data_IF_025648889966
#
_entry.id   IF_025648889966
#
_cell.length_a   1.000
_cell.length_b   1.000
_cell.length_c   1.000
_cell.angle_alpha   90.00
_cell.angle_beta   90.00
_cell.angle_gamma   90.00
#
_symmetry.space_group_name_H-M   'P 1'
#
loop_
_entity.id
_entity.type
_entity.pdbx_description
1 polymer ?
#
# COMPACT_ATOMS: atom_id res chain seq x y z
N UNK A 1 0.51 18.32 -27.57
CA UNK A 1 -1.02 18.32 -27.18
C UNK A 1 -0.89 18.09 -25.64
N UNK A 2 -1.53 19.04 -25.25
CA UNK A 2 -1.32 19.06 -23.78
C UNK A 2 -2.39 18.07 -22.83
N UNK A 3 -2.02 17.08 -22.28
CA UNK A 3 -2.71 16.24 -21.13
C UNK A 3 -3.88 17.13 -20.32
N UNK A 4 -5.13 16.84 -20.88
CA UNK A 4 -6.22 17.81 -20.05
C UNK A 4 -6.49 16.66 -18.90
N UNK A 5 -5.90 17.09 -17.51
CA UNK A 5 -6.17 16.12 -16.53
C UNK A 5 -7.61 16.33 -16.25
N UNK A 6 -8.37 15.13 -16.41
CA UNK A 6 -9.67 14.81 -16.24
C UNK A 6 -10.60 15.30 -14.78
N UNK A 7 -11.15 16.47 -14.31
CA UNK A 7 -11.72 16.65 -13.51
C UNK A 7 -11.85 15.60 -12.29
N UNK A 8 -12.37 16.14 -11.23
CA UNK A 8 -12.49 15.25 -10.26
C UNK A 8 -14.51 14.52 -10.48
N UNK A 9 -15.12 15.86 -10.81
CA UNK A 9 -16.27 15.36 -11.64
C UNK A 9 -15.87 14.13 -12.32
N UNK A 10 -15.04 14.54 -14.01
CA UNK A 10 -15.07 13.42 -14.75
C UNK A 10 -14.73 11.98 -14.44
N UNK A 11 -13.80 12.43 -13.06
CA UNK A 11 -13.39 10.93 -12.97
C UNK A 11 -14.21 10.15 -11.81
N UNK A 12 -15.06 10.67 -11.07
CA UNK A 12 -15.91 9.91 -10.73
C UNK A 12 -17.31 9.53 -11.29
N UNK A 13 -17.58 10.58 -12.53
CA UNK A 13 -18.73 9.96 -13.63
C UNK A 13 -17.87 8.82 -14.36
N UNK A 14 -16.41 8.79 -15.12
CA UNK A 14 -16.21 7.38 -15.51
C UNK A 14 -16.33 6.31 -15.00
N UNK A 15 -15.44 6.08 -13.35
CA UNK A 15 -15.68 5.49 -12.52
C UNK A 15 -17.22 4.66 -12.46
N UNK A 16 -17.89 5.53 -11.92
CA UNK A 16 -19.04 5.52 -11.95
C UNK A 16 -20.14 4.52 -12.79
N UNK A 17 -19.65 4.68 -14.18
CA UNK A 17 -19.77 4.18 -15.43
C UNK A 17 -19.13 2.70 -15.54
N UNK A 18 -18.34 3.07 -15.65
CA UNK A 18 -17.17 1.46 -15.72
C UNK A 18 -17.93 0.40 -14.71
N UNK A 19 -18.16 1.01 -13.57
CA UNK A 19 -19.45 -0.09 -12.42
C UNK A 19 -20.82 -0.46 -13.27
N UNK A 20 -21.16 0.39 -13.78
CA UNK A 20 -22.81 0.25 -14.14
C UNK A 20 -22.44 -0.65 -15.50
N UNK A 21 -21.79 -0.69 -16.03
CA UNK A 21 -21.09 -1.01 -17.26
C UNK A 21 -21.04 -2.87 -16.96
N UNK A 22 -19.98 -3.06 -16.13
CA UNK A 22 -19.69 -4.20 -15.11
C UNK A 22 -20.64 -4.92 -14.57
N UNK A 23 -21.87 -4.32 -13.84
CA UNK A 23 -23.24 -4.39 -13.74
C UNK A 23 -23.90 -5.06 -14.75
N UNK A 24 -24.20 -4.29 -15.43
CA UNK A 24 -25.28 -4.76 -16.61
C UNK A 24 -24.53 -6.23 -17.73
N UNK A 25 -23.56 -6.07 -17.92
CA UNK A 25 -22.64 -7.40 -18.51
C UNK A 25 -22.87 -8.48 -17.49
N UNK A 26 -22.67 -8.57 -16.00
CA UNK A 26 -23.25 -9.49 -15.36
C UNK A 26 -24.54 -9.93 -15.16
N UNK A 27 -25.47 -9.24 -15.09
CA UNK A 27 -26.87 -9.13 -15.15
C UNK A 27 -28.12 -7.82 -16.20
N UNK A 28 -28.19 -8.34 -17.40
CA UNK A 28 -28.67 -7.36 -18.03
C UNK A 28 -29.91 -6.52 -18.02
N UNK A 29 -30.81 -7.22 -16.60
CA UNK A 29 -32.14 -6.51 -16.21
C UNK A 29 -31.79 -5.80 -14.99
N UNK A 30 -30.51 -5.90 -14.68
CA UNK A 30 -30.10 -5.14 -13.06
C UNK A 30 -30.86 -3.58 -13.04
N UNK A 31 -31.28 -3.53 -11.96
CA UNK A 31 -31.64 -2.17 -11.21
C UNK A 31 -30.52 -1.36 -10.91
N UNK A 32 -30.26 -0.33 -12.21
CA UNK A 32 -29.15 0.31 -11.86
C UNK A 32 -29.11 1.67 -11.09
N UNK A 33 -30.51 1.82 -10.48
CA UNK A 33 -30.14 2.91 -9.60
C UNK A 33 -29.93 2.19 -8.36
N UNK A 34 -30.09 1.17 -7.91
CA UNK A 34 -29.39 0.44 -6.77
C UNK A 34 -28.10 -0.11 -6.73
N UNK A 35 -27.38 0.12 -8.07
CA UNK A 35 -25.91 0.00 -8.10
C UNK A 35 -25.19 1.92 -8.04
N UNK A 36 -26.01 2.76 -8.64
CA UNK A 36 -25.85 3.98 -8.33
C UNK A 36 -24.85 4.26 -6.91
N UNK A 37 -23.98 5.09 -7.02
CA UNK A 37 -23.28 5.40 -5.51
C UNK A 37 -24.17 6.19 -4.51
N UNK A 38 -24.31 5.80 -3.47
CA UNK A 38 -25.09 6.64 -2.40
C UNK A 38 -24.55 7.98 -2.72
N UNK A 39 -26.28 8.97 -2.55
CA UNK A 39 -25.93 10.36 -2.74
C UNK A 39 -25.49 11.06 -3.95
N UNK A 40 -25.39 10.27 -4.88
CA UNK A 40 -24.43 10.31 -6.24
C UNK A 40 -24.98 12.04 -6.85
N UNK A 41 -25.71 12.06 -6.99
CA UNK A 41 -26.41 13.88 -7.72
C UNK A 41 -25.38 14.87 -6.76
N UNK A 42 -26.03 14.64 -5.40
CA UNK A 42 -25.02 15.30 -4.42
C UNK A 42 -23.84 15.77 -4.77
N UNK A 43 -23.02 14.53 -4.55
CA UNK A 43 -21.53 13.91 -4.25
C UNK A 43 -20.88 14.59 -6.19
N UNK A 44 -21.78 14.80 -7.03
CA UNK A 44 -21.57 15.47 -8.14
C UNK A 44 -21.17 16.78 -8.76
N UNK A 45 -22.42 17.43 -7.38
CA UNK A 45 -22.41 18.56 -7.35
C UNK A 45 -21.75 19.36 -6.96
N UNK A 46 -21.53 18.84 -5.39
CA UNK A 46 -20.31 19.42 -4.53
C UNK A 46 -18.56 19.14 -5.38
N UNK A 47 -18.12 18.05 -6.24
CA UNK A 47 -17.16 18.12 -6.89
C UNK A 47 -17.00 18.72 -8.30
N UNK A 48 -18.22 19.37 -8.62
CA UNK A 48 -18.93 20.68 -9.39
C UNK A 48 -18.22 21.90 -8.86
N UNK A 49 -18.98 22.09 -7.69
CA UNK A 49 -18.75 23.53 -7.04
C UNK A 49 -17.22 23.97 -6.25
N UNK A 50 -16.44 22.25 -5.87
CA UNK A 50 -15.09 22.85 -5.54
C UNK A 50 -14.23 23.53 -6.50
N UNK A 51 -14.54 23.02 -7.54
CA UNK A 51 -13.68 24.02 -8.59
C UNK A 51 -13.27 25.54 -8.41
N UNK A 52 -14.83 25.72 -8.31
CA UNK A 52 -14.85 27.28 -8.33
C UNK A 52 -14.89 28.62 -6.70
N UNK A 53 -14.46 27.61 -5.56
CA UNK A 53 -14.36 28.23 -4.16
C UNK A 53 -12.72 27.98 -4.19
N UNK A 54 -12.20 29.55 -3.75
CA UNK A 54 -11.16 29.64 -2.98
C UNK A 54 -11.50 29.93 -1.95
N UNK A 55 -10.88 29.06 -0.50
CA UNK A 55 -10.76 29.38 0.87
C UNK A 55 -11.67 29.34 1.81
N UNK A 56 -11.93 28.51 3.13
CA UNK A 56 -11.82 28.80 4.51
C UNK A 56 -11.28 27.35 4.85
N UNK A 57 -10.57 27.10 6.36
CA UNK A 57 -10.78 26.12 6.92
C UNK A 57 -11.87 25.43 7.41
N UNK A 58 -11.86 24.71 6.75
CA UNK A 58 -12.88 23.20 7.46
C UNK A 58 -12.41 22.42 6.54
N UNK A 59 -11.82 20.91 7.37
CA UNK A 59 -10.92 20.05 6.99
C UNK A 59 -12.53 19.41 6.40
N UNK A 60 -13.07 19.57 4.95
CA UNK A 60 -13.93 19.22 4.52
C UNK A 60 -13.81 17.61 4.60
N UNK A 61 -15.38 16.92 4.70
CA UNK A 61 -15.47 14.98 4.73
C UNK A 61 -14.40 14.65 4.29
N UNK A 62 -13.75 14.75 3.33
CA UNK A 62 -12.76 13.71 2.99
C UNK A 62 -11.20 14.12 3.29
N UNK A 63 -11.57 13.75 4.50
CA UNK A 63 -10.07 14.02 5.55
C UNK A 63 -10.00 13.25 6.49
N UNK A 64 -8.48 12.41 6.66
CA UNK A 64 -8.30 11.53 7.67
C UNK A 64 -8.61 12.61 9.24
N UNK A 65 -7.95 13.87 8.94
CA UNK A 65 -7.73 14.74 10.19
C UNK A 65 -8.99 15.08 10.98
N UNK A 66 -9.96 14.70 10.00
CA UNK A 66 -11.41 14.93 10.84
C UNK A 66 -11.75 13.87 11.60
N UNK A 67 -10.93 12.87 11.53
CA UNK A 67 -11.49 11.61 12.33
C UNK A 67 -10.48 11.39 13.64
N UNK A 68 -9.81 12.34 13.83
CA UNK A 68 -9.02 12.62 14.85
C UNK A 68 -9.09 13.46 16.42
N UNK A 69 -9.47 13.02 17.09
CA UNK A 69 -10.25 14.09 18.15
C UNK A 69 -9.27 14.43 19.23
N UNK A 70 -9.49 15.07 20.05
CA UNK A 70 -8.18 15.85 21.27
C UNK A 70 -8.83 14.79 22.69
N UNK A 71 -10.04 13.96 22.12
CA UNK A 71 -10.48 12.67 23.50
C UNK A 71 -9.86 11.82 23.09
N UNK A 72 -9.31 11.47 22.07
CA UNK A 72 -8.91 9.90 21.87
C UNK A 72 -7.77 9.63 22.11
N UNK A 73 -7.38 8.54 23.23
CA UNK A 73 -6.05 8.35 23.20
C UNK A 73 -5.27 8.11 22.38
N UNK A 74 -3.82 8.12 22.51
CA UNK A 74 -2.96 7.54 22.16
C UNK A 74 -1.90 6.80 23.53
N UNK A 75 -1.36 5.88 21.96
CA UNK A 75 -0.88 4.65 22.25
C UNK A 75 0.53 4.24 21.79
N UNK A 76 1.93 4.29 22.15
CA UNK A 76 3.03 4.30 21.35
C UNK A 76 3.25 2.76 21.17
N UNK A 77 2.97 1.99 19.84
CA UNK A 77 2.94 0.29 19.80
C UNK A 77 4.84 0.22 19.39
N UNK A 78 5.60 1.05 19.05
CA UNK A 78 7.41 1.17 19.11
C UNK A 78 7.75 2.15 19.67
N UNK A 79 9.07 2.56 19.75
CA UNK A 79 9.65 3.06 20.93
C UNK A 79 9.78 4.88 19.09
N UNK A 80 9.58 6.02 19.74
CA UNK A 80 9.86 7.07 18.74
C UNK A 80 11.94 7.29 18.89
N UNK A 81 12.02 7.80 17.89
CA UNK A 81 13.17 8.14 17.21
C UNK A 81 13.25 9.65 18.26
N UNK A 82 14.65 10.13 18.99
CA UNK A 82 14.89 11.38 19.61
C UNK A 82 14.48 12.59 18.54
N UNK A 83 14.10 12.71 17.03
CA UNK A 83 14.36 13.35 16.17
C UNK A 83 12.74 13.28 16.27
N UNK A 84 11.64 12.89 16.51
CA UNK A 84 10.32 12.56 16.68
C UNK A 84 9.72 12.88 18.22
N UNK A 85 10.37 12.50 19.47
CA UNK A 85 10.72 12.61 20.48
C UNK A 85 10.61 14.57 20.50
N UNK A 86 11.79 14.91 20.29
CA UNK A 86 11.86 16.20 20.20
C UNK A 86 10.81 17.06 19.30
N UNK A 87 10.34 16.84 17.96
CA UNK A 87 9.19 17.27 17.61
C UNK A 87 7.66 17.31 18.16
N UNK A 88 7.92 16.31 19.24
CA UNK A 88 6.55 16.63 19.81
C UNK A 88 6.88 16.73 21.47
N UNK A 89 7.96 17.64 21.49
CA UNK A 89 8.12 18.00 22.99
C UNK A 89 8.14 16.88 24.14
N UNK A 90 8.28 15.67 24.05
CA UNK A 90 7.85 14.42 25.23
C UNK A 90 9.33 14.03 26.07
N UNK A 91 9.57 15.42 26.37
CA UNK A 91 10.93 14.92 27.14
C UNK A 91 10.13 15.28 28.56
N UNK A 92 9.34 14.41 29.34
CA UNK A 92 8.53 14.02 30.68
C UNK A 92 9.02 12.93 30.86
N UNK A 93 7.87 12.51 31.96
CA UNK A 93 7.32 10.53 32.07
C UNK A 93 6.14 10.38 32.10
N UNK A 94 5.83 8.94 32.49
CA UNK A 94 4.99 8.25 31.40
C UNK A 94 3.70 8.02 31.52
N UNK A 95 3.58 8.27 32.84
CA UNK A 95 1.92 8.87 32.89
C UNK A 95 1.16 9.71 32.63
N UNK A 96 1.71 10.66 32.58
CA UNK A 96 0.79 11.77 31.88
C UNK A 96 0.88 11.96 30.18
N UNK A 97 1.87 10.68 29.98
CA UNK A 97 1.98 11.10 28.61
C UNK A 97 0.71 10.67 27.38
N UNK A 98 -0.28 9.88 27.43
CA UNK A 98 -1.12 9.26 26.51
C UNK A 98 -1.97 10.42 25.68
N UNK A 99 -2.91 11.37 26.69
CA UNK A 99 -3.34 12.20 26.78
C UNK A 99 -2.79 13.43 25.99
N UNK A 100 -1.73 13.78 26.20
CA UNK A 100 -0.52 14.74 25.97
C UNK A 100 0.28 14.44 24.31
N UNK A 101 0.17 12.87 24.29
CA UNK A 101 0.82 12.38 23.02
C UNK A 101 -0.48 12.66 21.98
N UNK A 102 -1.77 12.54 22.36
CA UNK A 102 -2.59 12.11 21.65
C UNK A 102 -2.85 14.07 20.89
N UNK A 103 -3.01 15.06 21.78
CA UNK A 103 -3.18 16.49 21.28
C UNK A 103 -1.49 16.91 20.95
N UNK A 104 -0.92 16.49 21.42
CA UNK A 104 0.79 16.69 20.05
C UNK A 104 0.29 16.11 18.85
N UNK A 105 0.65 14.91 18.34
CA UNK A 105 -0.05 14.49 17.32
C UNK A 105 -1.21 15.53 16.45
N UNK A 106 -2.03 15.49 17.14
CA UNK A 106 -3.33 16.00 16.32
C UNK A 106 -2.70 17.79 16.05
N UNK A 107 -1.52 18.57 16.67
CA UNK A 107 -1.41 20.13 16.50
C UNK A 107 -0.28 19.81 15.33
N UNK A 108 0.68 19.13 15.01
CA UNK A 108 1.26 18.25 14.36
C UNK A 108 0.62 18.13 12.95
N UNK A 109 -0.45 17.45 12.97
CA UNK A 109 -0.97 16.76 11.86
C UNK A 109 -1.84 18.11 11.43
N UNK A 110 -2.20 18.48 12.07
CA UNK A 110 -2.88 20.18 11.64
C UNK A 110 -1.99 21.08 11.21
N UNK A 111 -0.65 21.08 11.14
CA UNK A 111 0.02 22.32 11.13
C UNK A 111 1.20 21.37 9.47
N UNK A 112 0.68 20.14 9.29
CA UNK A 112 1.48 19.02 8.29
C UNK A 112 0.66 19.72 7.07
N UNK A 113 1.35 19.71 5.84
CA UNK A 113 1.60 19.65 4.62
C UNK A 113 0.90 18.54 4.50
N UNK A 114 -0.13 18.46 3.49
CA UNK A 114 -0.18 17.32 2.81
C UNK A 114 -0.15 16.78 1.54
N UNK A 115 0.83 15.84 1.38
CA UNK A 115 1.65 15.37 0.56
C UNK A 115 1.09 14.48 -0.62
N UNK A 116 0.05 13.58 -0.05
CA UNK A 116 -0.75 12.40 -0.73
C UNK A 116 -1.87 12.12 0.02
N UNK A 117 -3.14 11.75 -1.00
CA UNK A 117 -4.04 11.38 -0.31
C UNK A 117 -4.46 10.19 -0.79
N UNK A 118 -5.41 8.95 -0.20
CA UNK A 118 -5.13 7.79 -0.92
C UNK A 118 -6.59 7.88 -1.70
N UNK A 119 -6.83 6.82 -2.67
CA UNK A 119 -7.82 6.76 -3.27
C UNK A 119 -9.71 7.21 -2.48
N UNK A 120 -9.40 6.52 -0.73
CA UNK A 120 -10.08 7.03 0.15
C UNK A 120 -9.37 7.75 1.09
N UNK A 121 -9.50 9.79 0.88
CA UNK A 121 -8.74 10.26 1.92
C UNK A 121 -9.04 9.83 3.13
N UNK A 122 -10.10 9.24 3.63
CA UNK A 122 -10.33 9.06 5.41
C UNK A 122 -9.98 8.03 5.71
N UNK A 123 -8.91 6.74 4.57
CA UNK A 123 -8.09 6.07 5.38
C UNK A 123 -6.83 5.95 5.55
N UNK A 124 -6.08 6.88 4.09
CA UNK A 124 -4.67 7.02 4.20
C UNK A 124 -4.50 7.78 3.49
N UNK A 125 -3.66 8.89 4.09
CA UNK A 125 -2.75 9.72 3.91
C UNK A 125 -1.38 10.40 4.59
N UNK A 126 -0.71 10.85 3.61
CA UNK A 126 0.73 10.88 4.14
C UNK A 126 0.92 12.75 4.30
N UNK A 127 1.74 13.18 5.20
CA UNK A 127 1.79 14.42 5.80
C UNK A 127 3.51 14.37 5.38
N UNK A 128 3.82 15.70 5.51
CA UNK A 128 5.18 16.30 5.49
C UNK A 128 4.42 16.89 7.05
N UNK A 129 5.36 16.50 8.23
CA UNK A 129 5.27 17.22 9.43
C UNK A 129 6.82 18.56 9.72
N UNK A 130 7.22 18.95 8.58
CA UNK A 130 8.80 19.60 8.01
C UNK A 130 9.82 18.96 9.03
N UNK A 131 11.15 19.04 9.28
CA UNK A 131 12.22 18.49 9.45
C UNK A 131 12.58 17.63 9.01
N UNK A 132 12.22 17.18 7.74
CA UNK A 132 12.16 15.86 6.67
C UNK A 132 11.44 14.80 7.73
N UNK A 133 11.00 14.71 7.88
CA UNK A 133 9.28 14.10 8.54
C UNK A 133 8.48 13.99 7.55
N UNK A 134 8.37 12.48 7.54
CA UNK A 134 6.54 11.90 6.58
C UNK A 134 5.96 11.27 7.80
N UNK A 135 4.52 11.86 7.83
CA UNK A 135 3.78 11.13 8.79
C UNK A 135 2.78 10.12 7.85
N UNK A 136 2.73 9.18 7.83
CA UNK A 136 1.61 8.17 7.41
C UNK A 136 0.61 7.68 8.17
N UNK A 137 -0.70 8.52 8.13
CA UNK A 137 -1.81 8.60 8.49
C UNK A 137 -2.65 7.14 7.71
N UNK A 138 -3.12 6.02 8.66
CA UNK A 138 -3.94 4.98 8.57
C UNK A 138 -4.95 4.47 8.95
N UNK A 139 -5.86 4.65 8.88
CA UNK A 139 -7.00 4.57 9.74
C UNK A 139 -7.52 2.56 9.40
N UNK A 140 -7.90 2.33 10.57
CA UNK A 140 -7.91 0.41 10.70
C UNK A 140 -7.11 0.01 10.19
N UNK A 141 -5.77 0.59 10.43
CA UNK A 141 -4.53 -0.63 10.47
C UNK A 141 -4.22 -1.79 10.61
N UNK A 142 -4.65 -2.67 9.82
CA UNK A 142 -4.34 -4.18 10.12
C UNK A 142 -3.56 -5.19 10.65
N UNK A 143 -2.31 -4.28 10.12
CA UNK A 143 -1.18 -4.96 10.44
C UNK A 143 0.09 -3.79 10.64
N UNK A 144 1.57 -4.09 11.12
CA UNK A 144 2.87 -3.36 11.14
C UNK A 144 3.82 -3.75 10.00
N UNK A 145 3.28 -4.34 9.39
CA UNK A 145 4.83 -4.97 8.32
C UNK A 145 5.25 -4.18 7.50
N UNK A 146 4.80 -2.38 7.42
CA UNK A 146 5.52 -1.96 6.54
C UNK A 146 6.46 -1.21 7.18
N UNK A 147 6.23 -0.89 8.79
CA UNK A 147 6.92 -0.29 9.70
C UNK A 147 8.14 -1.45 10.09
N UNK A 148 8.01 -2.72 10.38
CA UNK A 148 8.86 -3.84 10.39
C UNK A 148 9.56 -4.37 9.62
N UNK A 149 9.50 -4.00 8.35
CA UNK A 149 10.21 -3.89 7.14
C UNK A 149 11.24 -3.02 6.79
N UNK A 150 10.40 -1.44 7.22
CA UNK A 150 11.78 -0.41 6.96
C UNK A 150 12.77 -0.66 8.30
N UNK A 151 12.26 -1.54 9.68
CA UNK A 151 13.29 -1.50 10.10
C UNK A 151 14.32 -2.80 9.77
N UNK A 152 13.67 -3.78 9.17
CA UNK A 152 14.67 -5.17 8.58
C UNK A 152 15.77 -4.84 7.62
N UNK A 153 14.99 -3.61 6.73
CA UNK A 153 15.92 -3.34 5.41
C UNK A 153 17.23 -2.22 6.35
N UNK A 154 16.60 -1.13 7.38
CA UNK A 154 17.80 -0.28 7.90
C UNK A 154 18.92 -1.03 8.24
N UNK A 155 18.26 -2.43 9.26
CA UNK A 155 19.69 -2.99 9.73
C UNK A 155 20.20 -4.03 8.94
N UNK A 156 20.14 -4.80 7.85
CA UNK A 156 20.11 -5.88 6.85
C UNK A 156 20.72 -5.41 5.56
N UNK A 157 19.98 -4.31 5.36
CA UNK A 157 20.07 -3.78 3.15
C UNK A 157 19.99 -2.77 3.94
N UNK A 158 21.20 -1.60 4.30
CA UNK A 158 21.36 -0.38 4.57
C UNK A 158 21.93 0.41 3.20
N UNK A 159 21.93 0.12 2.15
CA UNK A 159 22.25 0.37 0.82
C UNK A 159 20.49 0.17 -0.01
N UNK A 160 19.41 -0.63 0.54
CA UNK A 160 18.11 -0.37 -0.13
C UNK A 160 17.89 1.13 0.42
N UNK A 161 17.34 2.03 -0.56
CA UNK A 161 17.11 3.43 -0.49
C UNK A 161 15.86 3.54 0.36
N UNK A 162 15.34 2.33 1.20
CA UNK A 162 14.25 2.52 2.23
C UNK A 162 14.29 3.60 3.05
N UNK A 163 13.33 4.35 3.38
CA UNK A 163 12.97 4.85 4.62
C UNK A 163 13.66 4.13 6.11
N UNK A 164 14.29 4.69 6.73
CA UNK A 164 14.67 4.25 7.73
C UNK A 164 13.87 4.44 9.36
N UNK A 165 13.98 3.35 9.49
CA UNK A 165 13.20 3.15 10.98
C UNK A 165 14.36 2.33 12.37
N UNK A 166 14.16 2.36 13.23
CA UNK A 166 15.50 2.26 14.62
C UNK A 166 14.83 0.90 15.22
N UNK A 167 15.78 -0.37 14.91
CA UNK A 167 15.62 -1.73 15.61
C UNK A 167 16.42 -3.18 14.68
N UNK A 168 15.92 -3.41 15.28
CA UNK A 168 16.46 -5.12 14.56
C UNK A 168 15.92 -6.49 14.55
N UNK A 169 15.83 -6.89 13.86
CA UNK A 169 15.24 -8.61 13.12
C UNK A 169 16.07 -9.52 12.26
N UNK A 170 16.52 -10.35 12.39
CA UNK A 170 16.84 -11.38 11.25
C UNK A 170 16.74 -12.50 10.68
N UNK A 171 16.30 -12.49 9.82
CA UNK A 171 16.27 -13.59 9.01
C UNK A 171 16.85 -15.16 9.20
N UNK A 172 15.90 -15.99 10.08
CA UNK A 172 16.72 -17.45 10.07
C UNK A 172 15.77 -18.54 9.07
N UNK A 173 16.88 -19.50 8.76
CA UNK A 173 16.21 -21.09 8.38
C UNK A 173 14.98 -21.19 9.26
N UNK A 174 14.10 -21.89 9.03
CA UNK A 174 12.15 -22.02 9.65
C UNK A 174 11.77 -20.72 9.79
N UNK A 175 11.97 -19.45 9.65
CA UNK A 175 11.44 -18.43 10.38
C UNK A 175 10.11 -18.41 8.87
N UNK A 176 8.65 -18.49 9.28
CA UNK A 176 7.46 -17.78 8.76
C UNK A 176 7.59 -17.20 7.83
N UNK A 177 7.24 -17.36 6.95
CA UNK A 177 6.92 -17.10 5.15
C UNK A 177 6.25 -15.42 5.71
N UNK A 178 6.36 -14.26 4.91
CA UNK A 178 5.53 -12.90 5.30
C UNK A 178 6.27 -11.94 6.05
N UNK A 179 5.48 -11.09 6.81
CA UNK A 179 6.37 -9.94 6.74
C UNK A 179 7.48 -10.29 8.18
N UNK A 180 8.31 -9.46 8.17
CA UNK A 180 9.32 -9.90 8.77
C UNK A 180 9.13 -10.14 10.35
N UNK A 181 8.04 -9.91 11.00
CA UNK A 181 7.81 -9.74 12.33
C UNK A 181 6.58 -10.89 12.86
N UNK A 182 6.17 -11.44 11.74
CA UNK A 182 5.31 -12.90 12.21
C UNK A 182 3.89 -12.62 11.41
N UNK A 183 3.88 -11.28 10.77
CA UNK A 183 2.58 -10.54 10.40
C UNK A 183 1.64 -11.83 9.04
N UNK A 184 2.80 -12.92 9.19
CA UNK A 184 2.24 -14.16 8.05
C UNK A 184 2.29 -13.15 6.86
N UNK A 185 1.49 -14.69 5.53
CA UNK A 185 1.77 -14.57 4.58
C UNK A 185 0.52 -13.64 4.35
N UNK A 186 0.85 -12.76 2.86
CA UNK A 186 -0.36 -11.19 2.26
C UNK A 186 -0.56 -12.15 0.56
N UNK A 187 -1.96 -12.10 0.52
CA UNK A 187 -2.28 -11.90 -0.90
C UNK A 187 -3.34 -11.41 -1.28
N UNK A 188 -3.28 -10.81 -2.07
CA UNK A 188 -4.43 -8.98 -2.47
C UNK A 188 -4.60 -9.03 -3.95
N UNK A 189 -4.62 -10.10 -4.48
CA UNK A 189 -4.87 -10.94 -5.78
C UNK A 189 -6.41 -10.25 -5.99
N UNK A 190 -7.52 -10.80 -5.03
CA UNK A 190 -8.90 -9.95 -4.97
C UNK A 190 -9.10 -9.79 -3.95
N UNK A 191 -9.25 -10.12 -2.82
CA UNK A 191 -9.01 -9.17 -1.20
C UNK A 191 -8.13 -9.60 -0.68
N UNK A 192 -7.76 -8.64 0.24
CA UNK A 192 -6.64 -8.71 1.36
C UNK A 192 -6.99 -10.14 1.71
N UNK A 193 -6.01 -11.67 2.05
CA UNK A 193 -6.14 -12.37 2.68
C UNK A 193 -4.33 -12.64 3.06
N UNK A 194 -5.25 -13.22 4.54
CA UNK A 194 -3.74 -13.52 5.24
C UNK A 194 -3.60 -14.96 6.04
N UNK A 195 -2.51 -15.19 5.74
CA UNK A 195 -2.28 -16.55 6.39
C UNK A 195 -2.59 -16.73 8.29
N UNK A 196 -3.27 -17.18 8.60
CA UNK A 196 -3.70 -17.60 9.92
C UNK A 196 -3.00 -17.96 11.24
N UNK A 197 -2.08 -19.36 10.13
CA UNK A 197 -1.17 -20.40 11.25
C UNK A 197 0.21 -20.00 9.98
N UNK A 198 1.30 -20.21 10.84
CA UNK A 198 2.88 -19.66 10.20
C UNK A 198 2.59 -20.63 8.93
N UNK A 199 3.32 -20.38 7.87
CA UNK A 199 3.48 -20.93 6.79
C UNK A 199 5.19 -21.25 6.81
N UNK A 200 5.34 -22.34 6.38
CA UNK A 200 7.02 -22.30 6.70
C UNK A 200 7.89 -23.13 4.92
N UNK A 201 6.63 -23.43 4.42
CA UNK A 201 7.04 -24.26 3.09
C UNK A 201 6.78 -23.75 2.04
N UNK A 202 7.23 -23.76 0.64
CA UNK A 202 6.83 -23.39 -0.73
C UNK A 202 5.39 -23.68 -1.47
N UNK A 203 5.23 -25.18 -1.05
CA UNK A 203 3.78 -25.81 -0.86
C UNK A 203 2.98 -25.24 -0.20
N UNK A 204 3.24 -25.35 1.28
CA UNK A 204 1.92 -24.05 2.30
C UNK A 204 1.70 -22.96 1.64
N UNK A 205 2.83 -22.69 1.03
CA UNK A 205 2.40 -21.11 0.58
C UNK A 205 1.48 -21.36 -0.78
N UNK A 206 1.95 -22.02 -1.85
CA UNK A 206 0.85 -22.52 -2.57
C UNK A 206 -0.63 -22.60 -2.67
N UNK A 207 -0.61 -23.82 -1.52
CA UNK A 207 -2.07 -23.93 -1.04
C UNK A 207 -2.64 -22.69 -0.29
N UNK A 208 -2.29 -21.62 0.37
CA UNK A 208 -2.76 -20.74 0.43
C UNK A 208 -2.89 -19.78 -0.73
N UNK A 209 -2.39 -19.75 -1.42
CA UNK A 209 -2.24 -18.78 -2.33
C UNK A 209 -3.56 -19.40 -3.39
N UNK A 210 -3.74 -21.13 -3.80
CA UNK A 210 -4.46 -21.53 -4.02
C UNK A 210 -5.38 -22.36 -3.73
N UNK A 211 -6.44 -22.55 -3.13
CA UNK A 211 -8.27 -23.07 -2.44
C UNK A 211 -8.12 -24.47 -2.91
N UNK A 212 -7.12 -25.06 -4.24
CA UNK A 212 -7.21 -26.43 -4.90
C UNK A 212 -5.94 -27.56 -4.12
N UNK A 213 -6.53 -28.76 -4.34
CA UNK A 213 -5.94 -30.45 -4.13
C UNK A 213 -5.38 -31.12 -4.96
N UNK A 214 -4.34 -29.75 -5.24
CA UNK A 214 -3.80 -30.39 -6.98
C UNK A 214 -2.31 -29.87 -6.60
N UNK A 215 -1.27 -31.39 -6.85
CA UNK A 215 0.11 -31.18 -6.73
C UNK A 215 0.71 -30.16 -7.78
N UNK A 216 1.28 -29.32 -7.75
CA UNK A 216 2.10 -28.66 -8.61
C UNK A 216 3.23 -29.50 -9.33
N UNK A 217 2.85 -29.38 -10.78
CA UNK A 217 4.24 -30.21 -11.23
C UNK A 217 5.78 -30.26 -10.54
N UNK A 218 6.09 -31.14 -10.81
CA UNK A 218 7.78 -31.04 -10.35
C UNK A 218 8.85 -29.73 -11.31
N UNK A 219 8.57 -28.44 -10.15
CA UNK A 219 9.34 -27.40 -10.46
C UNK A 219 10.40 -27.67 -9.84
N UNK A 220 11.63 -26.66 -9.74
CA UNK A 220 12.68 -26.63 -9.11
C UNK A 220 12.22 -25.80 -7.83
N UNK A 221 12.36 -26.30 -6.48
CA UNK A 221 12.37 -25.29 -5.39
C UNK A 221 12.73 -24.07 -5.47
N UNK A 222 12.05 -22.91 -5.18
CA UNK A 222 12.33 -21.99 -5.50
C UNK A 222 13.47 -21.17 -4.31
N UNK A 223 14.06 -20.29 -4.03
CA UNK A 223 14.59 -19.52 -3.21
C UNK A 223 13.74 -18.42 -2.63
N UNK A 224 13.58 -18.66 -1.47
CA UNK A 224 13.01 -18.21 -0.60
C UNK A 224 13.85 -16.47 -0.12
N UNK A 225 13.33 -15.26 -0.85
CA UNK A 225 14.31 -13.89 -0.82
C UNK A 225 12.92 -13.10 0.14
N UNK A 226 13.74 -12.19 0.12
CA UNK A 226 12.89 -10.64 0.77
C UNK A 226 12.40 -9.89 -0.28
N UNK A 227 11.34 -10.37 -0.45
CA UNK A 227 10.02 -9.18 -1.56
C UNK A 227 9.95 -8.19 -1.54
N UNK A 228 9.42 -7.06 -2.03
CA UNK A 228 8.30 -5.91 -1.92
C UNK A 228 7.32 -6.48 -1.87
N UNK A 229 6.56 -7.35 -2.73
CA UNK A 229 5.00 -7.48 -2.93
C UNK A 229 3.74 -6.58 -3.69
N UNK A 230 5.07 -5.51 -4.15
CA UNK A 230 3.89 -4.41 -4.92
C UNK A 230 5.26 -3.52 -5.30
N UNK A 231 6.30 -3.87 -5.97
CA UNK A 231 6.52 -3.00 -6.80
C UNK A 231 6.37 -2.55 -8.12
N UNK A 232 6.34 -1.23 -8.13
CA UNK A 232 5.41 -0.56 -9.32
C UNK A 232 5.86 0.67 -9.45
N UNK A 233 5.70 1.12 -10.97
CA UNK A 233 6.64 2.69 -10.68
C UNK A 233 6.09 3.85 -9.49
N UNK A 234 5.04 3.64 -9.13
CA UNK A 234 4.41 4.57 -8.36
C UNK A 234 4.90 4.25 -7.03
N UNK A 235 5.59 3.35 -6.60
CA UNK A 235 6.66 3.25 -5.67
C UNK A 235 7.56 3.30 -5.72
N UNK A 236 8.61 3.76 -6.70
CA UNK A 236 9.70 4.03 -6.97
C UNK A 236 9.91 5.62 -7.02
N UNK A 237 10.55 6.12 -6.35
CA UNK A 237 10.82 7.80 -5.91
C UNK A 237 12.14 7.65 -6.98
N UNK A 238 12.56 8.58 -8.12
CA UNK A 238 13.54 9.05 -8.56
C UNK A 238 13.60 10.65 -8.97
N UNK A 239 15.19 10.73 -8.85
CA UNK A 239 15.45 12.00 -8.85
C UNK A 239 16.55 12.49 -10.20
N UNK A 240 16.36 13.48 -10.57
CA UNK A 240 16.96 13.99 -12.19
C UNK A 240 17.86 14.76 -11.64
N UNK A 241 19.44 14.24 -11.99
CA UNK A 241 20.38 15.17 -12.02
C UNK A 241 21.22 15.11 -12.85
N UNK A 242 20.93 16.00 -13.52
CA UNK A 242 21.25 16.59 -15.23
C UNK A 242 20.80 16.18 -15.39
N UNK A 243 21.45 14.72 -16.10
CA UNK A 243 20.85 13.80 -17.71
C UNK A 243 20.35 12.76 -17.33
N UNK A 244 20.89 12.26 -15.57
CA UNK A 244 20.59 11.15 -15.47
C UNK A 244 19.62 10.78 -14.39
N UNK A 245 19.08 9.59 -14.70
CA UNK A 245 17.87 9.17 -13.39
C UNK A 245 18.70 8.65 -12.46
N UNK A 246 18.61 8.82 -11.29
CA UNK A 246 18.63 7.85 -10.21
C UNK A 246 17.59 7.38 -9.32
N UNK A 247 17.07 6.40 -8.99
CA UNK A 247 16.35 5.73 -7.71
C UNK A 247 16.89 6.46 -6.43
N UNK A 248 16.31 7.26 -5.70
CA UNK A 248 16.51 7.52 -4.42
C UNK A 248 15.25 7.01 -3.11
N UNK A 249 14.44 6.21 -4.03
CA UNK A 249 13.64 6.00 -2.98
C UNK A 249 12.71 4.29 -3.17
N UNK A 250 12.54 2.86 -2.73
CA UNK A 250 11.05 2.78 -2.64
C UNK A 250 10.51 2.94 -1.42
N UNK A 251 9.12 2.67 -1.92
CA UNK A 251 8.12 3.31 -0.38
C UNK A 251 6.80 2.04 -0.98
N UNK A 252 6.23 2.07 0.20
CA UNK A 252 5.33 1.21 0.60
C UNK A 252 5.02 -0.13 0.33
N UNK A 253 6.16 -0.67 1.54
CA UNK A 253 6.22 -1.93 2.06
C UNK A 253 5.33 -2.39 2.69
N UNK A 254 4.21 -2.57 2.42
CA UNK A 254 2.84 -2.54 3.18
C UNK A 254 2.60 -4.31 3.13
N UNK A 255 3.07 -5.06 1.68
CA UNK A 255 2.89 -6.15 1.63
C UNK A 255 4.50 -7.10 1.28
N UNK A 256 5.30 -6.20 1.74
CA UNK A 256 6.59 -6.79 1.73
C UNK A 256 6.59 -8.60 2.82
N UNK A 257 7.72 -9.09 2.46
CA UNK A 257 7.94 -10.05 3.38
C UNK A 257 9.18 -10.90 2.72
N UNK A 258 9.51 -12.27 3.27
CA UNK A 258 10.06 -13.35 3.00
C UNK A 258 8.63 -14.28 1.87
N UNK A 259 8.81 -14.42 0.75
CA UNK A 259 7.97 -15.21 -0.16
C UNK A 259 9.43 -16.13 -1.27
N UNK A 260 8.79 -17.19 -1.85
CA UNK A 260 9.24 -17.67 -2.97
C UNK A 260 10.09 -16.69 -4.34
N UNK A 261 10.83 -16.59 -4.58
CA UNK A 261 11.32 -15.83 -5.72
C UNK A 261 10.41 -15.00 -7.03
N UNK A 262 9.67 -16.21 -7.38
CA UNK A 262 9.26 -16.12 -7.93
C UNK A 262 7.92 -15.51 -8.01
N UNK A 263 7.47 -14.58 -6.82
CA UNK A 263 6.45 -14.58 -6.00
C UNK A 263 6.52 -12.75 -7.00
N UNK A 264 7.71 -12.38 -6.90
CA UNK A 264 7.64 -10.91 -7.03
C UNK A 264 7.51 -10.50 -8.08
N UNK A 265 7.78 -11.20 -9.17
CA UNK A 265 7.73 -11.37 -10.79
C UNK A 265 6.01 -11.21 -10.34
N UNK A 266 5.13 -12.36 -10.05
CA UNK A 266 3.85 -12.54 -10.30
C UNK A 266 3.06 -11.25 -9.97
N UNK A 267 3.72 -10.72 -8.29
CA UNK A 267 3.32 -9.19 -7.68
C UNK A 267 3.42 -8.21 -8.91
N UNK A 268 4.40 -7.74 -9.18
CA UNK A 268 5.01 -7.11 -10.05
C UNK A 268 3.56 -6.96 -11.38
N UNK A 269 3.40 -8.42 -11.84
CA UNK A 269 2.68 -8.32 -12.79
C UNK A 269 1.10 -8.37 -12.70
N UNK A 270 0.51 -7.83 -11.31
CA UNK A 270 -0.57 -7.81 -10.88
C UNK A 270 -1.75 -7.06 -11.03
N UNK A 271 -0.96 -5.52 -11.45
CA UNK A 271 -1.22 -4.45 -11.52
C UNK A 271 -1.45 -4.44 -13.57
N UNK A 272 -0.87 -5.12 -14.36
CA UNK A 272 -1.30 -4.98 -15.30
C UNK A 272 -2.69 -5.33 -16.10
N UNK A 273 -3.20 -4.46 -16.43
CA UNK A 273 -4.74 -4.60 -17.30
C UNK A 273 -4.30 -4.99 -18.69
N UNK A 274 -4.99 -5.83 -19.44
CA UNK A 274 -4.98 -5.86 -20.14
C UNK A 274 -5.03 -4.79 -21.85
N UNK A 275 -5.10 -3.39 -21.49
CA UNK A 275 -5.24 -2.47 -22.05
C UNK A 275 -4.54 -1.27 -21.70
N UNK A 276 -3.55 -1.28 -20.74
CA UNK A 276 -2.50 -0.36 -20.60
C UNK A 276 -1.71 0.00 -21.29
N UNK A 277 -1.62 1.33 -21.56
CA UNK A 277 -0.63 2.08 -22.75
C UNK A 277 0.70 1.89 -21.86
N UNK A 278 0.93 2.01 -20.97
CA UNK A 278 2.29 1.63 -20.34
C UNK A 278 3.03 0.93 -20.33
N UNK A 279 4.24 1.19 -21.00
CA UNK A 279 5.30 0.03 -21.27
C UNK A 279 6.26 -0.69 -20.08
N UNK A 280 5.83 0.08 -19.50
CA UNK A 280 7.13 -0.25 -18.18
C UNK A 280 7.53 -1.97 -17.85
N UNK A 281 6.91 -2.43 -17.64
CA UNK A 281 6.56 -3.82 -17.92
C UNK A 281 8.09 -4.26 -18.56
N UNK A 282 8.23 -3.69 -19.82
CA UNK A 282 9.13 -4.27 -20.85
C UNK A 282 10.43 -3.62 -20.29
N UNK A 283 10.65 -3.05 -19.04
CA UNK A 283 11.83 -2.79 -18.50
C UNK A 283 12.19 -2.91 -16.98
N UNK A 284 11.34 -4.63 -16.70
CA UNK A 284 12.01 -4.65 -15.65
C UNK A 284 13.04 -5.53 -15.63
N UNK A 285 13.65 -5.76 -14.51
CA UNK A 285 15.34 -6.44 -14.24
C UNK A 285 14.87 -7.95 -14.47
N UNK A 286 15.87 -8.78 -14.90
CA UNK A 286 15.92 -10.09 -14.74
C UNK A 286 15.59 -10.76 -13.92
N UNK A 287 15.77 -10.41 -12.77
CA UNK A 287 15.42 -10.70 -11.40
C UNK A 287 14.17 -10.51 -11.40
N UNK A 288 13.21 -10.21 -11.52
CA UNK A 288 11.79 -10.39 -11.02
C UNK A 288 10.91 -10.03 -12.59
N UNK A 289 11.84 -10.91 -14.25
CA UNK A 289 10.99 -10.78 -15.38
C UNK A 289 10.06 -12.01 -15.04
N UNK A 290 8.62 -12.21 -15.59
CA UNK A 290 8.19 -13.27 -16.04
C UNK A 290 8.99 -14.27 -16.69
N UNK A 291 9.88 -14.06 -17.47
CA UNK A 291 10.50 -14.91 -18.37
C UNK A 291 11.67 -15.66 -18.13
N UNK A 292 12.31 -14.88 -16.50
CA UNK A 292 12.63 -15.80 -15.67
C UNK A 292 11.82 -16.83 -14.98
N UNK A 293 10.90 -16.53 -14.61
CA UNK A 293 9.65 -17.30 -14.00
C UNK A 293 8.56 -18.35 -14.44
N UNK A 294 8.88 -18.03 -15.89
CA UNK A 294 7.63 -18.66 -16.92
C UNK A 294 6.75 -20.01 -16.49
N UNK A 295 7.10 -20.69 -15.61
CA UNK A 295 6.27 -21.68 -15.41
C UNK A 295 5.89 -21.34 -14.46
N UNK A 296 6.21 -20.90 -13.05
CA UNK A 296 5.62 -20.32 -11.87
C UNK A 296 5.01 -19.45 -12.31
N UNK A 297 5.02 -18.29 -13.09
CA UNK A 297 3.59 -17.57 -13.77
C UNK A 297 2.71 -17.66 -14.55
N UNK A 298 3.13 -18.73 -15.52
CA UNK A 298 2.18 -19.03 -15.96
C UNK A 298 1.23 -20.16 -15.32
N UNK A 299 1.79 -20.80 -14.41
CA UNK A 299 0.89 -21.87 -13.57
C UNK A 299 0.13 -21.04 -12.80
N UNK A 300 0.41 -20.04 -12.23
CA UNK A 300 -0.14 -19.11 -11.15
C UNK A 300 -1.41 -17.95 -12.28
N UNK A 301 -0.96 -17.84 -13.42
CA UNK A 301 -2.30 -16.79 -14.36
C UNK A 301 -3.22 -18.13 -14.96
N UNK A 302 -3.16 -18.91 -15.03
CA UNK A 302 -4.03 -20.78 -15.11
C UNK A 302 -4.77 -20.70 -14.09
N UNK A 303 -4.12 -20.72 -12.87
CA UNK A 303 -4.99 -21.23 -11.72
C UNK A 303 -6.12 -20.06 -10.97
N UNK A 304 -5.34 -19.22 -11.92
CA UNK A 304 -6.41 -17.60 -11.95
C UNK A 304 -7.49 -17.34 -12.38
N UNK A 305 -7.51 -17.46 -13.64
CA UNK A 305 -9.05 -17.91 -14.61
C UNK A 305 -9.67 -18.59 -14.37
N UNK A 306 -9.22 -19.76 -13.29
CA UNK A 306 -10.22 -20.93 -13.33
C UNK A 306 -11.18 -20.91 -11.84
N UNK A 307 -10.90 -19.65 -10.91
CA UNK A 307 -11.44 -19.83 -10.24
C UNK A 307 -12.67 -18.62 -10.33
N UNK A 308 -13.38 -18.32 -11.14
CA UNK A 308 -14.50 -17.50 -11.45
C UNK A 308 -15.43 -18.76 -11.67
#
# INVERSE_FOLDING_TARGET
>A
MAHICKTKAAKFNAHTLTKLQAAIEKDPEIDLTAKLPLRYSDRLKEMRQNETATSIQDHGEDDIRASIFSSDSAEMVFPLSDTVQDLLGTSGSAAEQSHYLAQQIIEIIGSSKVIWKGPFARRKMVLSCGHNIILKAVRDLDDTTEYTTLLYLHQHKPNIAAPKPLGSLPYETGTPFGGPSGEGCKDIRRHLRRSLEPILTVDEFEDFLFTSNRAGGESPSPAIVFTHGDLRPENIVVDLKGNEWTITGLIDWEYSGFYPEYYEAIRCTNCMAPYEENDWYLFRPDCVSPKRYTHWWLLDRAREVRVV
#
